data_IF_840048267923
#
_entry.id   IF_840048267923
#
_cell.length_a   1.000
_cell.length_b   1.000
_cell.length_c   1.000
_cell.angle_alpha   90.00
_cell.angle_beta   90.00
_cell.angle_gamma   90.00
#
_symmetry.space_group_name_H-M   'P 1'
#
loop_
_entity.id
_entity.type
_entity.pdbx_description
1 polymer ?
#
# COMPACT_ATOMS: atom_id res chain seq x y z
N UNK A 1 8.57 15.01 2.92
CA UNK A 1 7.37 13.77 2.37
C UNK A 1 8.03 13.63 0.97
N UNK A 2 8.31 14.61 -0.27
CA UNK A 2 8.22 14.03 -1.63
C UNK A 2 9.31 12.77 -1.88
N UNK A 3 10.55 13.60 -1.58
CA UNK A 3 11.37 12.27 -0.89
C UNK A 3 11.59 11.10 -0.26
N UNK A 4 10.60 11.10 0.62
CA UNK A 4 9.97 9.36 1.07
C UNK A 4 8.94 8.92 0.26
N UNK A 5 8.47 9.72 -0.17
CA UNK A 5 7.61 8.90 -1.49
C UNK A 5 8.50 8.59 -2.81
N UNK A 6 9.21 9.17 -3.41
CA UNK A 6 9.97 9.02 -4.67
C UNK A 6 10.88 7.61 -3.70
N UNK A 7 11.85 7.63 -2.88
CA UNK A 7 12.30 6.42 -2.09
C UNK A 7 11.53 5.36 -2.12
N UNK A 8 10.08 5.41 -1.40
CA UNK A 8 9.63 4.06 -1.84
C UNK A 8 9.06 3.72 -3.02
N UNK A 9 8.82 4.46 -4.17
CA UNK A 9 8.49 4.29 -5.25
C UNK A 9 9.89 3.60 -5.90
N UNK A 10 10.90 3.88 -5.42
CA UNK A 10 12.36 3.32 -6.08
C UNK A 10 12.43 1.89 -5.65
N UNK A 11 12.53 2.34 -4.26
CA UNK A 11 12.30 0.45 -3.28
C UNK A 11 11.62 -0.22 -4.54
N UNK A 12 10.41 0.04 -4.78
CA UNK A 12 9.73 -1.03 -5.28
C UNK A 12 9.92 -0.85 -6.70
N UNK A 13 10.41 -0.35 -7.50
CA UNK A 13 11.30 -0.19 -8.83
C UNK A 13 12.52 -1.26 -8.75
N UNK A 14 13.20 -0.95 -7.71
CA UNK A 14 14.41 -1.88 -7.06
C UNK A 14 14.06 -3.10 -7.05
N UNK A 15 13.02 -3.66 -5.90
CA UNK A 15 12.32 -4.87 -6.28
C UNK A 15 11.95 -5.81 -7.81
N UNK A 16 11.32 -5.03 -8.61
CA UNK A 16 11.50 -5.14 -10.13
C UNK A 16 12.27 -5.81 -10.78
N UNK A 17 13.41 -4.48 -10.84
CA UNK A 17 14.93 -4.65 -11.46
C UNK A 17 15.52 -5.70 -10.90
N UNK A 18 15.51 -5.86 -9.50
CA UNK A 18 16.39 -7.13 -9.32
C UNK A 18 15.37 -9.03 -9.34
N UNK A 19 14.40 -8.96 -9.41
CA UNK A 19 13.71 -9.90 -10.03
C UNK A 19 13.84 -10.05 -10.95
N UNK A 20 13.90 -8.82 -12.08
CA UNK A 20 14.19 -8.87 -13.93
C UNK A 20 15.61 -9.39 -13.93
N UNK A 21 16.52 -9.62 -13.11
CA UNK A 21 18.12 -9.42 -13.25
C UNK A 21 18.54 -10.98 -12.89
N UNK A 22 17.13 -11.45 -12.28
CA UNK A 22 17.73 -13.30 -12.06
C UNK A 22 16.83 -14.28 -12.90
N UNK A 23 16.52 -13.45 -14.20
CA UNK A 23 16.08 -14.27 -15.40
C UNK A 23 14.58 -14.46 -15.60
N UNK A 24 14.02 -14.91 -14.27
CA UNK A 24 12.70 -15.04 -14.19
C UNK A 24 11.46 -14.21 -14.54
N UNK A 25 11.41 -14.10 -16.01
CA UNK A 25 10.38 -12.96 -16.83
C UNK A 25 8.93 -13.86 -16.25
N UNK A 26 8.51 -15.07 -15.97
CA UNK A 26 7.58 -15.63 -15.24
C UNK A 26 7.31 -14.79 -13.95
N UNK A 27 8.05 -14.35 -13.13
CA UNK A 27 7.69 -13.84 -11.37
C UNK A 27 7.92 -12.57 -12.07
N UNK A 28 8.43 -11.65 -12.94
CA UNK A 28 8.29 -10.47 -13.25
C UNK A 28 6.22 -10.30 -13.68
N UNK A 29 6.07 -11.24 -14.67
CA UNK A 29 4.87 -11.46 -15.06
C UNK A 29 3.78 -11.14 -14.08
N UNK A 30 3.98 -12.52 -13.12
CA UNK A 30 3.15 -12.61 -11.95
C UNK A 30 2.82 -11.22 -10.68
N UNK A 31 4.29 -10.36 -10.32
CA UNK A 31 3.96 -9.25 -9.79
C UNK A 31 3.47 -8.17 -10.38
N UNK A 32 3.47 -8.46 -11.71
CA UNK A 32 3.05 -7.33 -12.77
C UNK A 32 1.26 -7.68 -12.80
N UNK A 33 0.79 -8.86 -13.06
CA UNK A 33 -0.71 -9.18 -12.55
C UNK A 33 -1.11 -8.85 -11.15
N UNK A 34 -0.37 -8.93 -10.29
CA UNK A 34 -0.58 -9.09 -8.59
C UNK A 34 -0.81 -7.28 -8.27
N UNK A 35 -0.25 -6.32 -8.58
CA UNK A 35 -0.46 -5.05 -9.40
C UNK A 35 -1.26 -4.38 -10.11
N UNK A 36 -1.91 -4.99 -11.05
CA UNK A 36 -2.54 -4.96 -12.12
C UNK A 36 -4.11 -5.50 -11.48
N UNK A 37 -4.30 -5.88 -10.76
CA UNK A 37 -5.49 -6.55 -9.67
C UNK A 37 -5.96 -5.71 -8.43
N UNK A 38 -4.94 -5.36 -7.64
CA UNK A 38 -4.74 -4.57 -6.46
C UNK A 38 -5.00 -3.38 -6.54
N UNK A 39 -3.99 -2.75 -7.43
CA UNK A 39 -3.66 -1.24 -7.53
C UNK A 39 -5.07 -0.68 -7.20
N UNK A 40 -5.94 -0.99 -8.91
CA UNK A 40 -7.50 -0.26 -8.67
C UNK A 40 -8.18 -0.46 -7.67
N UNK A 41 -8.39 -1.57 -7.02
CA UNK A 41 -9.09 -1.95 -5.81
C UNK A 41 -8.66 -1.07 -4.60
N UNK A 42 -7.64 -0.97 -4.28
CA UNK A 42 -7.08 0.30 -3.14
C UNK A 42 -6.70 1.18 -3.65
N UNK A 43 -7.00 1.47 -4.89
CA UNK A 43 -6.76 3.49 -5.23
C UNK A 43 -8.59 3.52 -5.04
N UNK A 44 -9.23 2.64 -5.20
CA UNK A 44 -10.65 3.24 -4.91
C UNK A 44 -10.98 3.54 -3.30
N UNK A 45 -10.39 2.11 -2.39
CA UNK A 45 -10.95 2.03 -0.91
C UNK A 45 -9.91 2.97 -0.19
N UNK A 46 -8.82 3.63 -1.06
CA UNK A 46 -7.79 4.55 -0.17
C UNK A 46 -8.78 5.81 -0.10
N UNK A 47 -10.04 5.74 -0.72
CA UNK A 47 -10.74 7.18 -0.33
C UNK A 47 -10.65 8.59 0.03
N UNK A 48 -9.10 8.63 -0.60
CA UNK A 48 -8.07 9.81 -0.17
C UNK A 48 -8.28 10.42 1.34
N UNK A 49 -8.42 9.49 2.11
CA UNK A 49 -8.23 9.99 3.37
C UNK A 49 -7.26 10.73 4.33
N UNK A 50 -5.89 10.87 3.39
CA UNK A 50 -4.92 11.75 3.79
C UNK A 50 -5.37 12.71 3.41
N UNK A 51 -6.24 13.28 2.51
CA UNK A 51 -6.62 14.36 2.45
C UNK A 51 -7.40 15.11 3.16
N UNK A 52 -8.47 13.68 3.44
CA UNK A 52 -9.86 14.08 4.11
C UNK A 52 -8.99 14.70 5.65
N UNK A 53 -8.22 14.06 6.09
CA UNK A 53 -7.49 14.31 8.20
C UNK A 53 -6.54 15.53 7.77
N UNK A 54 -5.72 15.63 6.37
CA UNK A 54 -5.54 17.35 6.60
C UNK A 54 -6.64 18.50 6.31
N UNK A 55 -7.64 18.14 5.66
CA UNK A 55 -8.69 19.61 5.55
C UNK A 55 -9.24 19.65 6.85
N UNK A 56 -9.43 18.39 7.84
CA UNK A 56 -10.13 18.42 8.88
C UNK A 56 -9.77 19.43 10.46
N UNK A 57 -9.48 20.96 9.32
CA UNK A 57 -8.99 21.78 10.87
C UNK A 57 -10.01 21.93 11.92
N UNK A 58 -11.45 21.41 11.95
CA UNK A 58 -12.09 21.36 13.07
C UNK A 58 -12.09 20.71 14.08
N UNK A 59 -11.65 19.54 13.53
CA UNK A 59 -11.32 18.41 14.55
C UNK A 59 -12.34 17.57 14.55
N UNK A 60 -13.39 17.81 14.36
CA UNK A 60 -14.58 17.12 14.04
C UNK A 60 -15.14 15.52 14.21
N UNK A 61 -13.89 14.48 13.73
CA UNK A 61 -13.71 13.45 14.16
C UNK A 61 -12.18 13.21 14.71
N UNK A 62 -12.32 12.13 15.40
CA UNK A 62 -11.35 11.69 16.22
C UNK A 62 -10.43 11.04 15.14
N UNK A 63 -9.04 10.63 15.28
CA UNK A 63 -7.93 9.85 14.97
C UNK A 63 -8.41 8.87 14.57
N UNK A 64 -9.45 7.72 15.89
CA UNK A 64 -9.76 6.76 15.66
C UNK A 64 -11.02 6.40 14.97
N UNK A 65 -11.30 7.36 14.19
CA UNK A 65 -12.33 7.12 13.01
C UNK A 65 -11.78 6.85 12.21
N UNK A 66 -10.80 7.87 11.86
CA UNK A 66 -9.85 7.75 10.35
C UNK A 66 -9.17 6.03 10.66
N UNK A 67 -8.64 5.87 11.27
CA UNK A 67 -7.99 4.45 11.58
C UNK A 67 -8.89 3.40 11.70
N UNK A 68 -10.01 3.60 12.34
CA UNK A 68 -11.60 2.69 11.60
C UNK A 68 -11.83 2.64 10.24
N UNK A 69 -11.88 3.65 9.89
CA UNK A 69 -12.35 3.61 8.47
C UNK A 69 -10.92 3.03 7.55
N UNK A 70 -9.74 3.31 7.50
CA UNK A 70 -8.70 2.87 7.00
C UNK A 70 -8.91 1.10 7.34
N UNK A 71 -9.02 0.37 8.36
CA UNK A 71 -9.37 -1.05 8.45
C UNK A 71 -10.02 -1.70 8.10
N UNK A 72 -11.40 -1.14 8.01
CA UNK A 72 -12.56 -0.98 7.31
C UNK A 72 -12.20 -1.43 5.72
N UNK A 73 -11.44 -0.37 5.45
CA UNK A 73 -10.85 -0.49 3.95
C UNK A 73 -9.69 -1.50 3.39
N UNK A 74 -8.95 -1.72 4.72
CA UNK A 74 -7.93 -2.98 4.44
C UNK A 74 -8.58 -4.36 4.50
N UNK A 75 -9.79 -4.66 4.83
CA UNK A 75 -10.70 -5.72 5.34
C UNK A 75 -11.69 -5.73 4.01
N UNK A 76 -12.09 -4.87 3.71
CA UNK A 76 -12.90 -5.15 2.76
C UNK A 76 -12.00 -4.90 0.76
N UNK A 77 -10.91 -4.35 0.78
CA UNK A 77 -10.43 -4.96 -0.45
C UNK A 77 -9.38 -5.79 -0.05
N UNK A 78 -8.75 -6.34 0.62
CA UNK A 78 -8.69 -7.79 0.94
C UNK A 78 -9.63 -8.91 0.49
N UNK A 79 -10.54 -8.87 0.90
CA UNK A 79 -11.81 -9.87 0.88
C UNK A 79 -12.27 -9.94 -0.78
N UNK A 80 -12.37 -8.32 -0.94
CA UNK A 80 -12.35 -8.19 -2.75
C UNK A 80 -11.67 -9.16 -3.50
N UNK A 81 -10.17 -8.83 -3.49
CA UNK A 81 -9.22 -9.46 -4.11
C UNK A 81 -9.30 -11.22 -3.65
N UNK A 82 -9.51 -11.45 -2.51
CA UNK A 82 -9.66 -12.82 -2.35
C UNK A 82 -10.63 -13.66 -3.21
N UNK A 83 -11.63 -12.79 -3.24
CA UNK A 83 -13.01 -12.77 -4.26
C UNK A 83 -12.71 -13.15 -5.33
N UNK A 84 -11.50 -12.29 -5.75
CA UNK A 84 -11.52 -11.86 -7.27
C UNK A 84 -10.61 -12.94 -7.73
N UNK A 85 -9.92 -13.75 -6.91
CA UNK A 85 -8.81 -14.65 -6.80
C UNK A 85 -9.19 -16.02 -7.34
N UNK A 86 -10.57 -16.54 -6.12
CA UNK A 86 -11.41 -17.27 -6.10
C UNK A 86 -12.18 -17.56 -7.42
N UNK A 87 -12.84 -16.18 -8.19
CA UNK A 87 -13.67 -16.50 -9.15
C UNK A 87 -12.81 -16.83 -10.37
N UNK A 88 -11.53 -15.94 -10.94
CA UNK A 88 -11.01 -16.50 -11.62
C UNK A 88 -10.10 -18.03 -11.50
N UNK A 89 -9.76 -18.15 -10.70
CA UNK A 89 -8.93 -19.78 -10.71
C UNK A 89 -7.69 -19.64 -10.91
N UNK A 90 -6.79 -18.32 -10.48
CA UNK A 90 -5.74 -18.32 -10.52
C UNK A 90 -4.71 -19.75 -10.17
N UNK A 91 -3.38 -19.71 -10.76
CA UNK A 91 -2.63 -20.47 -10.31
C UNK A 91 -2.42 -20.29 -8.25
N UNK A 92 -1.85 -21.29 -7.84
CA UNK A 92 -1.69 -21.22 -6.54
C UNK A 92 -0.56 -20.34 -5.80
N UNK A 93 0.26 -20.12 -6.83
CA UNK A 93 1.60 -19.17 -6.56
C UNK A 93 1.38 -17.89 -7.24
N UNK A 94 0.65 -17.60 -8.58
CA UNK A 94 0.01 -16.44 -9.00
C UNK A 94 -1.11 -15.60 -7.51
N UNK A 95 -2.05 -16.59 -7.28
CA UNK A 95 -2.56 -16.45 -6.24
C UNK A 95 -2.37 -15.96 -4.77
N UNK A 96 -1.03 -16.32 -4.17
CA UNK A 96 -0.35 -16.05 -3.20
C UNK A 96 0.08 -15.24 -3.07
N UNK A 97 1.27 -14.70 -4.26
CA UNK A 97 1.82 -13.30 -4.72
C UNK A 97 0.37 -12.05 -4.69
N UNK A 98 -0.44 -12.39 -5.58
CA UNK A 98 -1.61 -11.76 -5.46
C UNK A 98 -2.04 -11.00 -4.08
N UNK A 99 -1.91 -11.98 -3.11
CA UNK A 99 -2.73 -11.77 -1.84
C UNK A 99 -1.53 -11.09 -1.00
N UNK A 100 -0.05 -11.39 -0.90
CA UNK A 100 0.39 -10.77 -0.39
C UNK A 100 0.58 -9.40 -0.67
N UNK A 101 0.65 -8.94 -2.20
CA UNK A 101 0.53 -7.83 -2.71
C UNK A 101 -0.68 -7.11 -1.98
N UNK A 102 -2.01 -7.65 -2.00
CA UNK A 102 -3.63 -7.17 -1.32
C UNK A 102 -3.15 -6.55 -0.03
N UNK A 103 -2.20 -7.32 0.82
CA UNK A 103 -2.42 -7.57 2.36
C UNK A 103 -0.86 -5.92 2.14
N UNK A 104 -0.03 -5.98 1.70
CA UNK A 104 0.65 -4.84 1.70
C UNK A 104 -0.24 -3.57 1.07
N UNK A 105 -0.63 -4.08 0.28
CA UNK A 105 -1.27 -2.50 -0.06
C UNK A 105 -2.37 -1.72 1.10
N UNK A 106 -2.57 -3.10 2.16
CA UNK A 106 -3.99 -2.02 2.99
C UNK A 106 -2.61 -1.94 4.36
N UNK A 107 -1.71 -2.49 4.26
CA UNK A 107 -0.92 -1.66 5.09
C UNK A 107 -0.32 -0.22 5.01
N UNK A 108 -0.09 0.08 3.48
CA UNK A 108 0.17 1.08 2.92
C UNK A 108 -0.59 1.85 3.09
N UNK A 109 -2.68 1.99 3.32
CA UNK A 109 -3.37 2.43 3.42
C UNK A 109 -3.84 3.18 4.94
N UNK A 110 -3.28 2.45 5.90
CA UNK A 110 -3.37 2.59 7.25
C UNK A 110 -2.52 3.39 7.38
N UNK A 111 -0.80 3.30 7.00
CA UNK A 111 0.13 4.41 7.36
C UNK A 111 -0.38 5.38 6.53
N UNK A 112 -0.96 5.73 5.85
CA UNK A 112 -1.17 7.19 4.93
C UNK A 112 -2.09 7.80 5.74
N UNK A 113 -2.69 7.08 6.92
CA UNK A 113 -3.76 8.08 7.35
C UNK A 113 -2.41 8.22 8.77
N UNK A 114 -1.87 7.35 9.68
CA UNK A 114 -0.89 8.18 10.03
C UNK A 114 0.49 9.16 9.64
N UNK A 115 0.37 9.31 8.28
CA UNK A 115 0.98 9.94 7.93
C UNK A 115 0.34 11.57 7.57
N UNK A 116 -1.06 11.34 7.29
CA UNK A 116 -1.97 12.57 7.31
C UNK A 116 -2.33 13.41 8.72
N UNK A 117 -2.50 12.41 9.76
CA UNK A 117 -1.98 12.93 11.08
C UNK A 117 -0.87 13.69 11.50
N UNK A 118 -0.12 12.86 11.19
CA UNK A 118 1.40 13.84 11.35
C UNK A 118 1.38 15.10 10.55
N UNK A 119 0.91 15.08 9.43
CA UNK A 119 0.86 16.49 8.82
C UNK A 119 -0.05 17.37 9.23
N UNK A 120 -0.89 17.10 9.70
CA UNK A 120 -1.70 18.16 10.65
C UNK A 120 -0.97 18.80 11.42
N UNK A 121 0.09 17.96 12.22
CA UNK A 121 0.82 18.58 12.89
C UNK A 121 1.78 19.05 12.43
N UNK A 122 1.90 20.02 11.49
CA UNK A 122 3.12 20.05 10.87
C UNK A 122 4.25 19.35 10.67
N UNK A 123 4.40 18.62 11.14
CA UNK A 123 5.45 17.48 11.59
C UNK A 123 5.86 17.13 10.53
N UNK A 124 6.08 17.30 9.55
CA UNK A 124 6.53 17.37 8.19
C UNK A 124 7.74 16.04 8.12
N UNK A 125 8.76 16.35 9.09
CA UNK A 125 9.86 15.96 8.93
C UNK A 125 9.92 14.37 9.73
N UNK A 126 9.04 13.95 10.21
CA UNK A 126 9.05 12.70 11.27
C UNK A 126 8.17 11.68 9.66
N UNK A 127 7.33 12.14 8.39
CA UNK A 127 6.67 11.79 7.66
C UNK A 127 7.78 11.31 6.63
N UNK A 128 8.39 11.94 6.28
CA UNK A 128 10.01 11.29 5.70
C UNK A 128 10.37 10.40 6.52
N UNK A 129 10.61 10.32 7.53
CA UNK A 129 11.77 9.09 8.02
C UNK A 129 10.19 7.59 8.17
N UNK A 130 9.87 8.01 8.18
CA UNK A 130 8.74 6.36 8.35
C UNK A 130 8.55 6.25 6.85
N UNK A 131 8.18 6.54 5.53
CA UNK A 131 8.94 6.48 4.27
C UNK A 131 10.09 5.85 4.29
N UNK A 132 11.00 6.08 4.63
CA UNK A 132 12.29 5.60 4.42
C UNK A 132 12.96 4.27 5.27
N UNK A 133 12.27 4.05 6.50
CA UNK A 133 12.11 2.96 7.32
C UNK A 133 11.14 1.83 6.24
N UNK A 134 10.06 2.27 6.00
CA UNK A 134 9.19 1.45 4.86
C UNK A 134 10.14 0.95 3.83
N UNK A 135 10.62 1.70 2.99
CA UNK A 135 10.98 1.23 1.61
C UNK A 135 12.67 0.32 2.38
N UNK A 136 13.18 0.10 3.47
CA UNK A 136 14.12 -0.24 3.76
C UNK A 136 13.51 -1.61 4.41
N UNK A 137 12.38 -1.55 4.91
CA UNK A 137 11.65 -3.32 5.18
C UNK A 137 11.38 -4.28 3.87
N UNK A 138 11.10 -3.08 3.07
CA UNK A 138 10.46 -4.10 1.62
C UNK A 138 11.68 -4.50 1.28
N UNK A 139 12.91 -4.21 1.33
CA UNK A 139 14.57 -4.51 0.68
C UNK A 139 14.75 -5.86 1.41
N UNK A 140 14.06 -5.74 2.76
CA UNK A 140 14.80 -7.35 3.68
C UNK A 140 13.91 -8.49 3.78
N UNK A 141 12.83 -8.57 2.93
CA UNK A 141 11.25 -9.53 2.86
C UNK A 141 11.88 -10.23 1.56
N UNK A 142 12.50 -9.52 0.47
CA UNK A 142 12.78 -10.27 -0.98
C UNK A 142 14.00 -10.81 -0.70
#
# INVERSE_FOLDING_TARGET
>A
MFAGRVVYAGCQFGVLFLLAQLDDAHVVGMWGLALAVTAPVFTFLQFHLRSVVATDANDRYRIADYIGLSCVSLLSGVTFVLGVVLAIGYSADAAAVILVVALAKGVECVSEVFLGVMQRFERLDVGAKSFAVKGAGTVTVV
#
